data_IF_863019079753
#
_entry.id   IF_863019079753
#
_cell.length_a   1.000
_cell.length_b   1.000
_cell.length_c   1.000
_cell.angle_alpha   90.00
_cell.angle_beta   90.00
_cell.angle_gamma   90.00
#
_symmetry.space_group_name_H-M   'P 1'
#
loop_
_entity.id
_entity.type
_entity.pdbx_description
1 polymer ?
#
# COMPACT_ATOMS: atom_id res chain seq x y z
N UNK A 1 5.64 1.61 15.52
CA UNK A 1 5.12 1.88 13.97
C UNK A 1 5.60 0.91 12.88
N UNK A 2 5.64 -0.07 12.21
CA UNK A 2 5.76 -0.96 11.13
C UNK A 2 5.28 -0.55 9.87
N UNK A 3 6.37 -0.61 8.57
CA UNK A 3 5.81 -0.62 7.33
C UNK A 3 5.67 -1.70 6.76
N UNK A 4 4.85 -1.70 5.73
CA UNK A 4 4.16 -2.99 5.03
C UNK A 4 3.67 -2.38 3.47
N UNK A 5 4.09 -3.38 2.59
CA UNK A 5 4.18 -3.69 1.26
C UNK A 5 2.54 -3.86 0.47
N UNK A 6 2.12 -3.16 0.11
CA UNK A 6 0.80 -3.61 -0.44
C UNK A 6 1.01 -3.85 -1.97
N UNK A 7 1.30 -4.79 -2.72
CA UNK A 7 1.06 -4.69 -4.28
C UNK A 7 -0.92 -4.46 -4.62
N UNK A 8 -0.37 -3.65 -5.47
CA UNK A 8 -1.73 -3.28 -6.34
C UNK A 8 -1.80 -3.56 -8.16
N UNK A 9 -2.78 -4.68 -8.48
CA UNK A 9 -2.97 -4.36 -9.55
C UNK A 9 -3.92 -3.62 -10.35
N UNK A 10 -3.61 -2.58 -10.94
CA UNK A 10 -4.44 -1.54 -11.77
C UNK A 10 -5.59 -2.19 -12.27
N UNK A 11 -5.14 -3.20 -13.07
CA UNK A 11 -6.94 -4.15 -13.83
C UNK A 11 -7.73 -4.53 -13.23
N UNK A 12 -7.34 -5.18 -12.09
CA UNK A 12 -8.58 -5.49 -10.30
C UNK A 12 -9.36 -3.66 -9.53
N UNK A 13 -8.27 -3.11 -9.54
CA UNK A 13 -8.63 -1.60 -8.53
C UNK A 13 -7.69 -0.89 -9.02
N UNK A 14 -7.76 0.54 -9.93
CA UNK A 14 -6.76 1.66 -10.57
C UNK A 14 -6.73 2.39 -9.32
N UNK A 15 -5.64 2.46 -8.76
CA UNK A 15 -5.39 3.11 -7.69
C UNK A 15 -5.49 4.88 -7.86
N UNK A 16 -5.14 5.48 -9.04
CA UNK A 16 -4.99 6.46 -10.10
C UNK A 16 -6.67 7.11 -10.17
N UNK A 17 -7.16 6.15 -10.46
CA UNK A 17 -8.23 6.76 -10.68
C UNK A 17 -9.51 6.71 -9.43
N UNK A 18 -9.20 5.65 -8.38
CA UNK A 18 -10.02 5.96 -7.51
C UNK A 18 -9.75 6.67 -5.71
N UNK A 19 -8.54 6.59 -5.99
CA UNK A 19 -8.17 7.60 -5.10
C UNK A 19 -7.77 8.99 -5.35
N UNK A 20 -8.71 10.10 -4.67
CA UNK A 20 -8.84 11.66 -5.00
C UNK A 20 -7.53 12.29 -4.35
N UNK A 21 -6.88 11.60 -3.40
CA UNK A 21 -5.96 12.54 -2.85
C UNK A 21 -5.96 11.83 -1.23
N UNK A 22 -5.02 12.89 -0.40
CA UNK A 22 -4.94 12.62 0.74
C UNK A 22 -6.39 12.31 1.59
N UNK A 23 -6.54 11.48 2.64
CA UNK A 23 -7.83 11.26 3.58
C UNK A 23 -8.85 10.56 2.97
N UNK A 24 -8.64 9.92 1.68
CA UNK A 24 -9.03 9.11 0.83
C UNK A 24 -9.02 7.34 1.91
N UNK A 25 -10.02 6.91 2.24
CA UNK A 25 -10.29 5.77 3.15
C UNK A 25 -10.16 4.70 2.34
N UNK A 26 -9.77 3.51 2.42
CA UNK A 26 -9.87 2.51 1.53
C UNK A 26 -9.89 1.19 2.06
N UNK A 27 -10.12 0.13 1.94
CA UNK A 27 -9.85 -1.26 2.06
C UNK A 27 -8.71 -2.20 1.32
N UNK A 28 -7.32 -2.52 1.88
CA UNK A 28 -6.83 -3.33 1.18
C UNK A 28 -6.61 -4.90 2.46
N UNK A 29 -5.89 -5.92 1.55
CA UNK A 29 -5.62 -6.91 1.91
C UNK A 29 -4.57 -6.36 3.41
N UNK A 30 -4.72 -7.86 4.23
CA UNK A 30 -3.99 -7.36 5.51
C UNK A 30 -3.29 -8.63 5.93
N UNK A 31 -2.21 -8.49 6.71
CA UNK A 31 -1.59 -9.74 7.47
C UNK A 31 -1.84 -9.60 9.35
N UNK A 32 -1.90 -10.82 9.61
CA UNK A 32 -2.32 -11.20 11.29
C UNK A 32 -1.82 -9.97 11.96
N UNK A 33 -0.59 -9.72 12.02
CA UNK A 33 0.33 -8.79 12.68
C UNK A 33 -0.09 -6.96 12.22
N UNK A 34 -0.78 -6.72 11.43
CA UNK A 34 -1.09 -5.42 11.19
C UNK A 34 -1.69 -4.62 12.61
N UNK A 35 -1.19 -3.61 12.83
CA UNK A 35 -1.48 -3.07 14.10
C UNK A 35 -2.44 -1.49 13.67
N UNK A 36 -3.17 -0.91 14.41
CA UNK A 36 -3.28 1.03 14.13
C UNK A 36 -2.29 1.51 14.07
N UNK A 37 -2.10 2.27 13.23
CA UNK A 37 -0.93 3.22 13.30
C UNK A 37 0.38 3.13 12.60
N UNK A 38 -0.22 1.61 11.65
CA UNK A 38 1.36 0.96 10.72
C UNK A 38 1.36 1.72 9.39
N UNK A 39 1.74 2.03 8.86
CA UNK A 39 1.74 2.15 7.62
C UNK A 39 2.29 1.48 6.42
N UNK A 40 1.43 1.40 5.44
CA UNK A 40 0.83 0.52 4.10
C UNK A 40 1.05 1.03 3.07
N UNK A 41 2.45 0.76 2.09
CA UNK A 41 2.80 1.29 1.01
C UNK A 41 2.14 0.66 -0.06
N UNK A 42 2.13 1.50 -1.44
CA UNK A 42 1.10 1.17 -2.14
C UNK A 42 1.93 1.03 -3.68
N UNK A 43 2.76 -0.42 -3.77
CA UNK A 43 3.90 -0.70 -4.92
C UNK A 43 2.74 -1.57 -6.14
N UNK A 44 2.54 -0.12 -7.30
CA UNK A 44 2.00 -0.66 -8.51
C UNK A 44 3.02 -1.58 -9.39
N UNK A 45 2.89 -2.10 -10.16
CA UNK A 45 3.54 -3.27 -10.93
C UNK A 45 3.53 -2.52 -12.33
N UNK A 46 4.23 -2.98 -13.34
CA UNK A 46 4.15 -2.13 -14.84
C UNK A 46 3.21 -2.87 -15.66
N UNK A 47 2.16 -2.47 -15.47
CA UNK A 47 0.62 -2.86 -15.59
C UNK A 47 0.22 -1.43 -16.88
N UNK A 48 0.79 -0.26 -17.11
CA UNK A 48 0.30 0.40 -18.33
C UNK A 48 2.09 0.74 -18.67
N UNK A 49 1.49 1.70 -19.76
CA UNK A 49 2.44 2.63 -20.06
C UNK A 49 2.83 3.86 -19.41
N UNK A 50 1.67 4.26 -18.95
CA UNK A 50 1.58 5.70 -18.04
C UNK A 50 2.72 5.87 -16.94
N UNK A 51 2.91 4.56 -16.19
CA UNK A 51 3.10 4.24 -14.81
C UNK A 51 4.90 3.05 -14.78
N UNK A 52 6.11 3.70 -14.83
CA UNK A 52 7.07 3.20 -14.50
C UNK A 52 6.35 2.52 -12.84
N UNK A 53 6.98 1.11 -12.69
CA UNK A 53 6.55 0.18 -11.24
C UNK A 53 7.44 1.05 -10.06
N UNK A 54 6.85 1.24 -8.92
CA UNK A 54 6.94 2.02 -8.00
C UNK A 54 5.88 1.83 -6.41
N UNK A 55 6.36 2.38 -5.66
CA UNK A 55 5.17 2.81 -4.97
C UNK A 55 4.61 4.77 -4.83
N UNK A 56 3.66 4.66 -4.92
CA UNK A 56 3.03 5.72 -5.41
C UNK A 56 1.95 6.53 -4.06
N UNK A 57 2.09 5.43 -3.45
CA UNK A 57 1.25 6.37 -2.24
C UNK A 57 1.62 5.38 -1.06
N UNK A 58 1.27 5.84 0.33
CA UNK A 58 1.00 5.17 1.37
C UNK A 58 0.14 5.71 2.43
N UNK A 59 -0.11 4.99 3.44
CA UNK A 59 -1.48 5.41 4.34
C UNK A 59 -1.46 4.85 5.42
N UNK A 60 -1.96 4.99 6.21
CA UNK A 60 -1.82 4.45 8.43
C UNK A 60 -3.33 3.82 8.14
N UNK A 61 -2.62 2.37 8.57
CA UNK A 61 -4.35 1.84 9.27
C UNK A 61 -4.33 2.38 10.50
N UNK A 62 -6.13 2.57 10.27
CA UNK A 62 -6.63 3.14 10.99
C UNK A 62 -8.30 2.13 11.57
N UNK A 63 -8.35 1.02 11.28
CA UNK A 63 -8.89 0.14 11.30
C UNK A 63 -9.05 -1.79 11.06
N UNK A 64 -8.92 -1.96 11.79
CA UNK A 64 -8.52 -3.97 11.49
C UNK A 64 -7.50 -4.25 12.10
N UNK A 65 -7.33 -5.60 11.97
CA UNK A 65 -7.54 -6.35 10.57
C UNK A 65 -8.92 -6.90 10.90
N UNK A 66 -9.88 -7.06 9.75
CA UNK A 66 -11.28 -7.89 10.05
C UNK A 66 -11.87 -8.45 8.81
N UNK A 67 -12.26 -9.38 8.78
CA UNK A 67 -12.94 -10.44 7.91
C UNK A 67 -14.21 -9.07 7.15
N UNK A 68 -13.67 -8.98 5.71
CA UNK A 68 -14.87 -8.13 5.15
C UNK A 68 -16.11 -8.93 4.02
N UNK A 69 -17.53 -9.17 5.43
CA UNK A 69 -18.09 -9.58 4.84
C UNK A 69 -19.38 -9.31 3.88
N UNK A 70 -19.91 -9.87 2.98
CA UNK A 70 -21.22 -9.40 2.70
C UNK A 70 -21.18 -8.00 1.86
N UNK A 71 -19.72 -7.50 1.45
CA UNK A 71 -19.63 -5.92 0.96
C UNK A 71 -18.82 -6.54 -0.41
N UNK A 72 -19.30 -5.66 -1.52
CA UNK A 72 -18.47 -5.98 -2.79
C UNK A 72 -17.46 -4.99 -2.46
N UNK A 73 -16.40 -5.86 -3.02
CA UNK A 73 -14.81 -4.83 -3.06
C UNK A 73 -13.97 -5.82 -4.42
N UNK A 74 -13.12 -5.33 -4.56
CA UNK A 74 -12.21 -5.41 -6.04
C UNK A 74 -11.59 -6.77 -5.68
N UNK A 75 -10.89 -6.89 -4.38
CA UNK A 75 -9.84 -8.00 -4.20
C UNK A 75 -10.26 -8.19 -2.90
N UNK A 76 -10.93 -7.45 -2.01
CA UNK A 76 -11.32 -7.47 -0.13
C UNK A 76 -12.20 -8.62 0.50
N UNK A 77 -12.97 -8.97 -0.65
CA UNK A 77 -13.99 -9.97 -0.13
C UNK A 77 -13.91 -11.24 0.56
N UNK A 78 -14.37 -11.35 1.70
CA UNK A 78 -13.88 -12.26 2.53
C UNK A 78 -12.62 -12.65 2.77
N UNK A 79 -11.77 -11.82 3.10
CA UNK A 79 -10.16 -12.05 3.11
C UNK A 79 -10.00 -10.84 4.43
N UNK A 80 -9.06 -11.09 5.42
CA UNK A 80 -8.91 -10.42 5.95
C UNK A 80 -7.86 -9.02 5.89
N UNK A 81 -8.32 -7.91 6.24
CA UNK A 81 -8.41 -6.72 5.63
C UNK A 81 -8.15 -5.79 6.42
N UNK A 82 -7.92 -4.19 6.31
CA UNK A 82 -7.27 -3.28 7.06
C UNK A 82 -7.96 -2.18 6.04
N UNK A 83 -8.74 -1.33 6.65
CA UNK A 83 -8.92 0.17 6.43
C UNK A 83 -7.90 0.92 6.54
N UNK A 84 -6.87 1.64 5.82
CA UNK A 84 -5.94 2.55 5.74
C UNK A 84 -6.67 3.92 4.96
N UNK A 85 -6.19 4.87 5.93
CA UNK A 85 -6.18 6.54 5.24
C UNK A 85 -5.06 6.76 4.77
N UNK A 86 -5.13 7.15 2.74
CA UNK A 86 -4.53 7.71 2.04
C UNK A 86 -3.50 9.15 3.02
N UNK A 87 -2.50 9.01 3.12
CA UNK A 87 -2.03 9.99 3.48
C UNK A 87 -1.03 11.10 2.51
N UNK A 88 -0.08 10.30 1.58
CA UNK A 88 0.40 10.81 0.56
C UNK A 88 0.34 9.69 -1.01
N UNK A 89 0.12 10.32 -2.27
CA UNK A 89 -0.63 9.72 -3.26
C UNK A 89 0.45 10.65 -4.13
N UNK A 90 1.19 10.07 -5.42
CA UNK A 90 1.42 10.76 -6.86
C UNK A 90 0.95 10.26 -7.54
N UNK A 91 1.00 11.05 -8.87
CA UNK A 91 0.30 10.28 -10.14
C UNK A 91 1.19 9.72 -11.31
N UNK A 92 1.91 11.00 -11.16
CA UNK A 92 3.13 10.53 -12.69
C UNK A 92 4.19 9.97 -12.32
N UNK A 93 4.74 10.30 -11.07
CA UNK A 93 6.06 9.75 -11.17
C UNK A 93 5.92 8.77 -9.58
N UNK A 94 6.88 7.85 -9.21
CA UNK A 94 6.22 7.13 -8.04
C UNK A 94 7.52 7.90 -6.56
N UNK A 95 7.01 7.52 -5.25
CA UNK A 95 7.41 8.13 -4.42
C UNK A 95 9.29 7.38 -4.35
N UNK A 96 9.13 6.19 -4.45
CA UNK A 96 9.75 5.42 -4.35
C UNK A 96 9.58 4.19 -5.60
N UNK A 97 11.13 4.71 -6.48
CA UNK A 97 10.97 3.41 -7.99
C UNK A 97 11.33 2.27 -7.41
N UNK A 98 10.68 1.44 -8.95
CA UNK A 98 11.32 -0.22 -8.40
C UNK A 98 12.53 -0.32 -8.01
N UNK A 99 13.35 -0.24 -8.90
CA UNK A 99 15.10 -0.09 -8.69
C UNK A 99 15.40 0.41 -7.17
N UNK A 100 15.26 1.23 -6.36
CA UNK A 100 14.70 1.67 -4.80
C UNK A 100 14.43 1.00 -3.80
N UNK A 101 13.31 0.42 -4.50
CA UNK A 101 12.36 -0.64 -3.74
C UNK A 101 13.45 -2.22 -3.39
N UNK A 102 13.96 -2.76 -4.04
CA UNK A 102 15.09 -3.77 -3.82
C UNK A 102 15.37 -3.17 -3.00
N UNK A 103 16.13 -2.43 -2.52
CA UNK A 103 16.46 -2.12 -0.85
C UNK A 103 15.84 -2.79 0.26
N UNK A 104 14.51 -2.56 -0.26
CA UNK A 104 13.77 -3.45 1.09
C UNK A 104 12.87 -4.45 0.71
N UNK A 105 12.73 -4.96 -0.20
CA UNK A 105 12.21 -6.43 -0.85
C UNK A 105 12.69 -7.02 -1.91
N UNK A 106 12.46 -8.37 -2.39
CA UNK A 106 12.46 -8.76 -3.22
C UNK A 106 10.85 -9.37 -3.81
N UNK A 107 10.22 -9.16 -2.85
CA UNK A 107 8.65 -9.58 -2.82
C UNK A 107 7.56 -8.76 -3.21
N UNK A 108 6.77 -9.00 -3.97
CA UNK A 108 5.74 -8.05 -4.54
C UNK A 108 4.48 -8.67 -4.98
N UNK A 109 4.39 -10.15 -4.18
CA UNK A 109 2.90 -10.92 -4.53
C UNK A 109 1.91 -10.84 -3.69
N UNK A 110 2.12 -10.74 -2.69
CA UNK A 110 1.66 -10.55 -1.47
C UNK A 110 1.75 -9.59 -0.52
N UNK A 111 0.92 -8.92 0.50
CA UNK A 111 1.21 -8.02 1.44
C UNK A 111 1.93 -8.56 2.28
N UNK A 112 3.40 -7.33 2.92
CA UNK A 112 4.19 -8.27 3.87
C UNK A 112 5.26 -7.04 4.56
N UNK A 113 5.58 -7.60 5.53
CA UNK A 113 6.25 -6.73 6.33
C UNK A 113 7.17 -6.10 5.96
N UNK A 114 8.03 -5.04 6.15
CA UNK A 114 9.17 -4.83 5.23
C UNK A 114 10.03 -4.94 7.01
N UNK A 115 11.47 -5.45 6.84
CA UNK A 115 12.20 -5.34 8.41
C UNK A 115 12.07 -3.98 8.87
N UNK A 116 11.86 -4.46 10.02
CA UNK A 116 12.03 -2.82 11.34
C UNK A 116 13.45 -1.99 11.47
N UNK A 117 14.45 -2.62 11.00
CA UNK A 117 15.46 -1.76 10.78
C UNK A 117 15.23 -0.94 9.33
N UNK A 118 14.99 -0.91 8.41
CA UNK A 118 14.44 -0.21 7.75
C UNK A 118 13.47 1.15 8.04
N UNK A 119 13.31 1.61 9.17
CA UNK A 119 12.34 1.84 9.76
C UNK A 119 12.88 3.73 9.78
N UNK A 120 13.73 4.22 10.05
CA UNK A 120 14.41 5.70 9.99
C UNK A 120 14.58 5.54 8.21
N UNK A 121 14.97 5.07 7.98
CA UNK A 121 15.26 5.19 6.20
C UNK A 121 14.01 5.60 5.73
N UNK A 122 12.89 4.42 5.90
CA UNK A 122 11.77 4.85 4.91
C UNK A 122 11.13 5.95 5.14
N UNK A 123 11.18 6.29 6.87
CA UNK A 123 10.65 7.65 7.46
C UNK A 123 11.16 9.00 5.95
N UNK A 124 12.06 8.66 6.31
CA UNK A 124 13.11 9.91 6.12
C UNK A 124 12.61 10.05 4.24
N UNK A 125 12.67 8.88 3.73
CA UNK A 125 11.90 9.08 2.11
C UNK A 125 10.95 9.29 1.95
N UNK A 126 10.18 9.18 2.63
CA UNK A 126 8.61 9.23 2.41
C UNK A 126 8.26 10.34 3.28
N UNK A 127 9.03 11.28 4.19
CA UNK A 127 8.98 12.35 4.47
C UNK A 127 7.84 12.49 6.15
N UNK A 128 8.02 11.27 6.99
CA UNK A 128 7.39 11.27 7.89
C UNK A 128 8.22 11.81 8.98
#
# INVERSE_FOLDING_TARGET
MRFYIEPVNLHQWNLFDKVEGPGHIECFLATRDMQLGNIVMLHVGKQDSAHESGIYAYGTVIYGPYILENRPSEYCNNKLTVDVKIDRIEYDKPLITHEQCKRYTGQYRSVHAIADSFNNNLKSVLGI
#
